data_IF_475429762876
#
_entry.id   IF_475429762876
#
_cell.length_a   1.000
_cell.length_b   1.000
_cell.length_c   1.000
_cell.angle_alpha   90.00
_cell.angle_beta   90.00
_cell.angle_gamma   90.00
#
_symmetry.space_group_name_H-M   'P 1'
#
loop_
_entity.id
_entity.type
_entity.pdbx_description
1 polymer ?
#
# COMPACT_ATOMS: atom_id res chain seq x y z
N UNK A 1 6.64 -34.00 10.26
CA UNK A 1 5.84 -33.60 11.32
C UNK A 1 5.71 -31.78 11.43
N UNK A 2 5.41 -30.98 11.15
CA UNK A 2 5.34 -29.46 11.05
C UNK A 2 5.07 -29.38 12.13
N UNK A 3 6.09 -28.10 12.36
CA UNK A 3 6.25 -26.91 13.14
C UNK A 3 6.64 -25.67 13.06
N UNK A 4 6.05 -24.67 12.10
CA UNK A 4 5.22 -23.64 13.91
C UNK A 4 5.82 -22.93 13.65
N UNK A 5 5.51 -21.57 12.93
CA UNK A 5 6.42 -20.17 12.95
C UNK A 5 6.27 -19.56 14.21
N UNK A 6 7.68 -18.93 14.17
CA UNK A 6 8.13 -17.66 15.46
C UNK A 6 8.90 -16.77 14.57
N UNK A 7 8.62 -15.90 14.15
CA UNK A 7 9.45 -15.07 13.32
C UNK A 7 8.71 -14.11 14.47
N UNK A 8 9.72 -13.47 15.89
CA UNK A 8 9.09 -12.09 16.18
C UNK A 8 9.90 -10.85 16.12
N UNK A 9 9.07 -9.64 15.17
CA UNK A 9 10.16 -8.59 14.69
C UNK A 9 10.28 -7.83 16.47
N UNK A 10 11.30 -7.86 16.80
CA UNK A 10 11.48 -7.05 18.09
C UNK A 10 11.99 -5.22 17.69
N UNK A 11 10.90 -4.50 18.03
CA UNK A 11 11.53 -3.04 18.00
C UNK A 11 12.46 -2.26 18.73
N UNK A 12 13.77 -2.40 18.72
CA UNK A 12 14.55 -1.43 20.41
C UNK A 12 15.32 -0.69 19.46
N UNK A 13 15.25 0.18 19.26
CA UNK A 13 16.09 1.65 19.49
C UNK A 13 17.22 1.98 19.03
N UNK A 14 17.63 2.63 17.82
CA UNK A 14 18.97 3.31 17.49
C UNK A 14 19.48 4.34 19.07
N UNK A 15 20.78 4.94 19.16
CA UNK A 15 21.20 6.14 20.49
C UNK A 15 21.43 7.21 19.59
N UNK A 16 21.29 8.21 20.57
CA UNK A 16 21.15 9.64 20.61
C UNK A 16 22.74 10.63 20.41
N UNK A 17 22.77 11.38 20.65
CA UNK A 17 22.62 12.92 19.99
C UNK A 17 23.68 13.91 19.25
N UNK A 18 23.83 15.05 19.39
CA UNK A 18 22.90 16.65 20.10
C UNK A 18 22.51 17.72 19.42
N UNK A 19 21.18 18.07 19.46
CA UNK A 19 21.05 19.33 19.56
C UNK A 19 21.73 20.94 18.87
N UNK A 20 20.20 21.42 18.70
CA UNK A 20 20.36 22.89 18.67
C UNK A 20 18.83 23.96 17.87
N UNK A 21 18.38 23.95 19.61
CA UNK A 21 17.52 25.25 19.71
C UNK A 21 16.34 25.69 18.87
N UNK A 22 15.00 25.29 19.14
CA UNK A 22 13.75 26.24 19.04
C UNK A 22 13.31 27.55 18.01
N UNK A 23 12.31 27.40 18.02
CA UNK A 23 10.49 27.61 19.17
C UNK A 23 10.01 26.92 18.28
N UNK A 24 8.89 26.61 19.52
CA UNK A 24 7.19 26.55 19.33
C UNK A 24 6.27 26.81 18.45
N UNK A 25 4.69 26.23 18.07
CA UNK A 25 4.15 25.46 18.48
C UNK A 25 3.17 25.38 17.39
N UNK A 26 2.44 23.89 17.11
CA UNK A 26 1.23 23.44 16.98
C UNK A 26 1.03 22.09 16.73
N UNK A 27 0.42 21.48 17.76
CA UNK A 27 0.65 19.93 17.74
C UNK A 27 -0.56 19.40 16.90
N UNK A 28 0.50 18.57 16.08
CA UNK A 28 -0.53 17.50 15.77
C UNK A 28 -1.30 16.73 16.64
N UNK A 29 -2.83 16.35 16.68
CA UNK A 29 -3.07 15.28 17.26
C UNK A 29 -2.39 13.90 17.42
N UNK A 30 -2.20 13.45 18.86
CA UNK A 30 -1.56 11.95 19.43
C UNK A 30 -3.13 11.36 18.03
N UNK A 31 -2.80 10.32 17.47
CA UNK A 31 -3.84 9.64 17.63
C UNK A 31 -4.34 9.05 18.79
N UNK A 32 -5.46 9.00 19.07
CA UNK A 32 -6.26 8.97 20.44
C UNK A 32 -6.71 7.23 20.28
N UNK A 33 -6.04 6.58 21.16
CA UNK A 33 -6.29 4.67 21.47
C UNK A 33 -7.85 4.76 21.37
N UNK A 34 -8.28 4.63 20.17
CA UNK A 34 -9.77 4.47 20.35
C UNK A 34 -9.87 2.85 20.92
N UNK A 35 -10.45 2.26 21.41
CA UNK A 35 -10.77 0.88 21.60
C UNK A 35 -11.58 -0.16 20.55
N UNK A 36 -10.38 0.06 19.25
CA UNK A 36 -11.33 -1.04 18.28
C UNK A 36 -10.89 -2.15 18.45
N UNK A 37 -12.01 -2.85 19.03
CA UNK A 37 -12.41 -4.51 19.35
C UNK A 37 -11.49 -5.18 18.16
N UNK A 38 -11.61 -6.77 18.70
CA UNK A 38 -10.28 -7.47 18.25
C UNK A 38 -9.69 -7.42 16.58
N UNK A 39 -8.76 -7.45 16.02
CA UNK A 39 -8.11 -6.95 14.80
C UNK A 39 -9.03 -8.25 13.97
N UNK A 40 -9.19 -7.78 13.53
CA UNK A 40 -10.29 -8.55 12.15
C UNK A 40 -9.78 -8.13 10.64
N UNK A 41 -9.13 -8.89 9.75
CA UNK A 41 -9.47 -8.72 8.53
C UNK A 41 -10.25 -8.92 7.71
N UNK A 42 -11.91 -8.73 8.26
CA UNK A 42 -13.01 -9.03 7.55
C UNK A 42 -13.41 -6.67 7.62
N UNK A 43 -12.69 -5.89 8.22
CA UNK A 43 -12.70 -4.77 8.12
C UNK A 43 -11.84 -3.93 7.20
N UNK A 44 -10.99 -4.77 6.11
CA UNK A 44 -9.94 -4.96 5.14
C UNK A 44 -10.88 -4.28 4.22
N UNK A 45 -11.17 -3.24 3.17
CA UNK A 45 -11.63 -3.75 1.97
C UNK A 45 -10.33 -3.96 1.29
N UNK A 46 -10.47 -4.92 0.70
CA UNK A 46 -9.63 -5.35 -0.86
C UNK A 46 -10.12 -5.89 -1.74
N UNK A 47 -9.80 -5.12 -2.33
CA UNK A 47 -10.18 -4.92 -4.19
C UNK A 47 -9.05 -5.37 -5.03
N UNK A 48 -9.57 -5.97 -5.88
CA UNK A 48 -8.81 -5.99 -7.68
C UNK A 48 -8.95 -4.72 -8.53
N UNK A 49 -8.08 -4.77 -9.13
CA UNK A 49 -8.42 -2.90 -9.83
C UNK A 49 -6.71 -3.27 -10.84
N UNK A 50 -7.31 -2.62 -11.94
CA UNK A 50 -6.61 -2.67 -13.29
C UNK A 50 -5.50 -0.80 -12.94
N UNK A 51 -4.32 -0.90 -13.94
CA UNK A 51 -3.29 0.18 -13.71
C UNK A 51 -3.97 0.53 -14.82
N UNK A 52 -4.55 1.87 -15.19
CA UNK A 52 -4.95 2.39 -16.41
C UNK A 52 -3.57 3.18 -17.02
N UNK A 53 -2.61 3.59 -16.12
CA UNK A 53 -1.99 4.78 -16.02
C UNK A 53 -0.90 4.88 -15.17
N UNK A 54 0.04 4.68 -15.29
CA UNK A 54 1.27 4.59 -14.19
C UNK A 54 2.38 5.78 -14.73
N UNK A 55 2.59 6.66 -13.85
CA UNK A 55 3.73 7.73 -14.04
C UNK A 55 4.53 8.29 -12.66
N UNK A 56 5.55 8.96 -13.04
CA UNK A 56 6.52 9.08 -12.41
C UNK A 56 5.92 10.40 -11.30
N UNK A 57 5.86 10.69 -10.26
CA UNK A 57 5.58 11.70 -9.22
C UNK A 57 6.95 12.79 -9.81
N UNK A 58 5.69 14.01 -9.91
CA UNK A 58 6.91 15.21 -10.34
C UNK A 58 7.96 15.25 -9.42
N UNK A 59 7.41 15.43 -7.80
CA UNK A 59 8.47 16.32 -6.95
C UNK A 59 8.71 14.99 -6.19
N UNK A 60 8.95 13.76 -6.64
CA UNK A 60 9.59 12.82 -5.45
C UNK A 60 10.41 11.33 -6.63
N UNK A 61 11.15 11.26 -6.57
CA UNK A 61 11.82 10.75 -7.51
C UNK A 61 11.64 9.19 -7.11
N UNK A 62 11.15 8.61 -5.96
CA UNK A 62 11.04 7.33 -5.16
C UNK A 62 9.60 7.04 -5.42
N UNK A 63 8.70 7.88 -5.77
CA UNK A 63 7.03 7.65 -6.09
C UNK A 63 6.26 7.60 -7.84
N UNK A 64 5.34 6.30 -7.69
CA UNK A 64 4.80 6.41 -9.09
C UNK A 64 3.44 7.13 -8.55
N UNK A 65 2.94 7.62 -9.22
CA UNK A 65 1.27 8.19 -9.61
C UNK A 65 0.73 7.53 -10.26
N UNK A 66 -0.24 6.57 -10.13
CA UNK A 66 -1.41 5.30 -10.53
C UNK A 66 -2.87 5.98 -10.53
N UNK A 67 -3.07 5.79 -11.85
CA UNK A 67 -5.03 5.90 -11.63
C UNK A 67 -5.21 4.71 -12.08
N UNK A 68 -6.17 4.01 -11.25
CA UNK A 68 -6.21 2.55 -11.30
C UNK A 68 -8.22 2.35 -11.49
N UNK A 69 -8.58 1.41 -11.98
CA UNK A 69 -9.89 1.13 -12.23
C UNK A 69 -10.32 -0.15 -11.36
N UNK A 70 -11.26 0.54 -10.29
CA UNK A 70 -11.74 -0.54 -9.42
C UNK A 70 -13.22 -0.87 -10.22
N UNK A 71 -13.66 -0.61 -10.56
CA UNK A 71 -15.40 -0.86 -11.42
C UNK A 71 -15.91 0.23 -10.58
N UNK A 72 -15.21 1.62 -9.72
CA UNK A 72 -16.44 2.71 -9.83
C UNK A 72 -16.09 3.38 -10.92
N UNK A 73 -16.90 4.88 -10.73
CA UNK A 73 -17.53 5.63 -11.78
C UNK A 73 -16.09 6.39 -12.41
N UNK A 74 -15.33 6.28 -11.78
CA UNK A 74 -13.91 7.17 -11.83
C UNK A 74 -12.82 6.46 -11.40
N UNK A 75 -11.76 6.34 -11.85
CA UNK A 75 -10.36 5.90 -11.65
C UNK A 75 -10.00 6.40 -10.21
N UNK A 76 -9.49 5.61 -9.19
CA UNK A 76 -8.94 6.16 -7.80
C UNK A 76 -7.37 6.78 -8.10
N UNK A 77 -6.85 7.59 -7.68
CA UNK A 77 -5.56 8.13 -7.60
C UNK A 77 -4.60 7.59 -6.25
N UNK A 78 -3.56 6.47 -6.96
CA UNK A 78 -3.46 5.83 -6.06
C UNK A 78 -1.35 6.63 -5.91
N UNK A 79 -1.03 6.45 -4.83
CA UNK A 79 0.76 6.71 -4.74
C UNK A 79 1.43 5.87 -4.36
N UNK A 80 2.52 4.94 -5.17
CA UNK A 80 2.88 3.51 -4.76
C UNK A 80 4.76 4.39 -4.67
N UNK A 81 5.28 3.77 -3.73
CA UNK A 81 6.68 3.75 -3.41
C UNK A 81 7.95 2.53 -4.56
N UNK A 82 7.16 2.77 -5.71
CA UNK A 82 7.90 1.23 -6.20
C UNK A 82 9.04 1.06 -7.42
N UNK A 83 9.37 2.74 -7.09
CA UNK A 83 10.05 3.08 -8.56
C UNK A 83 11.68 2.14 -8.16
N UNK A 84 12.17 1.95 -7.27
CA UNK A 84 12.94 1.29 -6.70
C UNK A 84 13.48 -0.41 -7.44
N UNK A 85 11.98 -0.66 -7.51
CA UNK A 85 11.54 -2.37 -7.64
C UNK A 85 10.37 -2.66 -9.11
N UNK A 86 10.12 -2.23 -9.09
CA UNK A 86 9.09 -2.11 -10.58
C UNK A 86 9.18 -1.45 -11.76
N UNK A 87 9.86 -1.56 -12.89
CA UNK A 87 10.04 -0.57 -13.33
C UNK A 87 8.48 -0.23 -14.00
N UNK A 88 8.47 0.78 -14.80
CA UNK A 88 6.96 1.95 -15.39
C UNK A 88 6.45 0.61 -15.94
N UNK A 89 7.21 0.12 -16.90
CA UNK A 89 6.49 -0.57 -18.26
C UNK A 89 5.89 -1.84 -17.73
N UNK A 90 6.05 -2.46 -16.45
CA UNK A 90 5.55 -3.35 -15.97
C UNK A 90 4.31 -2.52 -14.64
N UNK A 91 4.49 -1.43 -14.66
CA UNK A 91 2.73 -0.68 -13.89
C UNK A 91 1.81 -0.78 -14.96
N UNK A 92 2.15 -0.51 -16.16
CA UNK A 92 0.94 0.09 -16.75
C UNK A 92 0.12 -1.25 -17.36
N UNK A 93 -1.19 -1.13 -17.38
CA UNK A 93 -1.99 -2.40 -17.83
C UNK A 93 -1.98 -3.42 -16.59
N UNK A 94 -1.36 -3.26 -15.48
CA UNK A 94 -1.38 -4.66 -14.57
C UNK A 94 -2.27 -4.49 -13.61
N UNK A 95 -2.73 -5.66 -13.42
CA UNK A 95 -3.81 -6.49 -12.06
C UNK A 95 -3.22 -6.27 -10.76
N UNK A 96 -3.50 -5.32 -9.93
CA UNK A 96 -3.45 -5.30 -8.59
C UNK A 96 -4.09 -5.46 -7.52
N UNK A 97 -3.56 -6.10 -6.48
CA UNK A 97 -4.88 -6.16 -5.29
C UNK A 97 -4.72 -4.71 -4.33
N UNK A 98 -5.60 -3.76 -4.10
CA UNK A 98 -5.67 -2.22 -3.51
C UNK A 98 -6.46 -2.48 -2.34
N UNK A 99 -5.86 -1.93 -0.86
CA UNK A 99 -7.04 -1.54 0.03
C UNK A 99 -7.67 -0.53 -0.13
N UNK A 100 -8.67 -0.64 -0.15
CA UNK A 100 -9.74 0.93 -0.41
C UNK A 100 -10.33 1.54 0.65
N UNK A 101 -10.66 1.10 2.16
CA UNK A 101 -11.00 1.42 3.02
C UNK A 101 -9.99 2.70 3.86
N UNK A 102 -9.15 2.68 3.37
CA UNK A 102 -7.79 3.78 4.20
C UNK A 102 -8.76 5.17 3.99
N UNK A 103 -8.24 5.99 4.79
CA UNK A 103 -8.27 7.60 4.47
C UNK A 103 -7.58 7.96 3.72
N UNK A 104 -8.01 8.76 3.29
CA UNK A 104 -6.85 9.53 1.63
C UNK A 104 -5.47 10.02 2.46
N UNK A 105 -4.56 9.60 1.77
CA UNK A 105 -3.27 10.32 2.37
C UNK A 105 -2.73 11.46 1.24
N UNK A 106 -2.03 12.55 1.72
CA UNK A 106 -1.54 13.01 0.61
C UNK A 106 -0.01 13.01 0.86
N UNK A 107 0.47 12.66 -0.35
CA UNK A 107 1.71 12.59 -0.60
C UNK A 107 2.23 13.28 -1.75
N UNK A 108 3.39 14.31 -0.90
CA UNK A 108 3.81 15.17 -1.97
C UNK A 108 2.88 16.38 -3.12
N UNK A 109 1.77 16.44 -2.22
CA UNK A 109 1.06 17.07 -3.33
C UNK A 109 -0.34 16.26 -4.33
N UNK A 110 0.28 15.21 -4.22
CA UNK A 110 -0.68 14.21 -4.73
C UNK A 110 -1.49 13.35 -3.38
N UNK A 111 -2.94 13.55 -3.70
CA UNK A 111 -3.69 12.31 -2.79
C UNK A 111 -4.04 10.75 -3.25
N UNK A 112 -3.20 10.28 -2.48
CA UNK A 112 -3.60 8.49 -2.60
C UNK A 112 -5.11 7.82 -1.67
N UNK A 113 -6.02 7.85 -2.80
CA UNK A 113 -7.60 7.03 -2.50
C UNK A 113 -7.31 5.67 -1.86
N UNK A 114 -5.91 4.90 -2.48
CA UNK A 114 -6.14 3.35 -1.99
C UNK A 114 -4.59 3.39 -1.71
N UNK A 115 -4.28 1.98 -1.45
CA UNK A 115 -2.56 1.76 -1.14
C UNK A 115 -3.02 0.32 -2.03
N UNK A 116 -1.52 -0.19 -3.04
CA UNK A 116 -1.52 -0.95 -3.96
C UNK A 116 -0.70 -2.27 -3.14
N UNK A 117 -1.27 -3.41 -2.80
CA UNK A 117 -1.22 -4.43 -2.10
C UNK A 117 0.42 -5.22 -2.33
N UNK A 118 1.35 -5.06 -1.35
CA UNK A 118 3.05 -5.80 -1.91
C UNK A 118 3.24 -6.96 -1.28
N UNK A 119 3.92 -7.91 -1.61
CA UNK A 119 5.03 -8.58 -0.51
C UNK A 119 6.50 -7.93 -0.70
N UNK A 120 6.69 -7.77 0.44
CA UNK A 120 8.03 -7.35 0.94
C UNK A 120 8.92 -8.27 1.28
N UNK A 121 10.15 -8.70 1.07
CA UNK A 121 11.57 -9.01 2.00
C UNK A 121 12.49 -7.90 2.14
N UNK A 122 13.20 -8.32 2.88
CA UNK A 122 14.40 -7.47 3.31
C UNK A 122 15.49 -6.60 1.66
N UNK A 123 15.29 -7.69 0.75
CA UNK A 123 16.09 -7.64 -0.68
C UNK A 123 15.08 -7.11 -1.90
N UNK A 124 13.71 -7.42 -1.39
CA UNK A 124 12.96 -7.68 -2.77
C UNK A 124 11.39 -6.97 -2.45
N UNK A 125 10.82 -6.00 -3.12
CA UNK A 125 9.51 -5.70 -3.09
C UNK A 125 8.74 -6.23 -4.38
N UNK A 126 7.66 -7.72 -4.16
CA UNK A 126 6.79 -7.94 -5.35
C UNK A 126 5.15 -7.22 -5.34
N UNK A 127 4.82 -6.86 -6.36
CA UNK A 127 3.15 -6.46 -6.39
C UNK A 127 2.14 -7.54 -6.14
N UNK A 128 1.40 -7.85 -5.42
CA UNK A 128 0.30 -9.10 -5.28
C UNK A 128 -0.54 -8.66 -6.64
N UNK A 129 -0.04 -9.91 -7.26
CA UNK A 129 -0.88 -10.46 -8.95
C UNK A 129 -2.07 -11.47 -8.45
N UNK A 130 -3.54 -10.71 -9.03
CA UNK A 130 -4.85 -11.49 -8.34
C UNK A 130 -4.46 -12.94 -9.69
N UNK A 131 -5.14 -13.86 -9.49
CA UNK A 131 -5.42 -14.73 -10.18
C UNK A 131 -5.75 -14.39 -11.25
N UNK A 132 -5.02 -14.96 -13.08
CA UNK A 132 -5.59 -14.53 -14.05
C UNK A 132 -7.37 -15.11 -14.22
N UNK A 133 -8.11 -14.25 -15.24
CA UNK A 133 -9.10 -14.34 -15.41
C UNK A 133 -9.58 -15.71 -15.80
N UNK A 134 -8.75 -16.54 -16.68
CA UNK A 134 -8.58 -18.16 -17.04
C UNK A 134 -8.43 -19.42 -15.80
N UNK A 135 -8.35 -18.83 -14.60
CA UNK A 135 -8.76 -19.77 -13.21
C UNK A 135 -10.18 -19.33 -12.79
N UNK A 136 -10.90 -18.42 -12.83
CA UNK A 136 -12.16 -18.28 -12.26
C UNK A 136 -13.26 -19.37 -12.82
N UNK A 137 -13.12 -19.44 -14.13
CA UNK A 137 -14.26 -20.17 -15.31
C UNK A 137 -14.07 -21.82 -14.80
N UNK A 138 -13.45 -22.36 -13.48
CA UNK A 138 -13.45 -23.42 -13.54
C UNK A 138 -13.62 -24.05 -11.97
N UNK A 139 -15.07 -23.52 -11.70
CA UNK A 139 -16.06 -24.78 -10.73
C UNK A 139 -17.34 -24.03 -10.84
N UNK A 140 -17.82 -24.28 -12.16
CA UNK A 140 -19.51 -24.21 -12.04
C UNK A 140 -19.92 -26.03 -11.95
N UNK A 141 -19.65 -26.50 -11.03
CA UNK A 141 -20.06 -27.99 -10.63
C UNK A 141 -20.18 -28.60 -9.15
N UNK A 142 -20.97 -27.97 -8.32
CA UNK A 142 -22.16 -28.91 -7.78
C UNK A 142 -23.35 -28.14 -6.90
#
# INVERSE_FOLDING_TARGET
>A
MLGADKIAYDTSTKPEKPAKTKPAKAAAPKPSDKDEGPVDIGRLDLRVGKIIEASKHPDADSLYVEKVELGEPAPRTVVSGLVKFVPIEQMQNRMVVLLCNLKPAKMRGVTSEAMVMCASTPDKVEILAPPSSDQCSLAPSI
#
